data_IF_775653188261
#
_entry.id   IF_775653188261
#
_cell.length_a   1.000
_cell.length_b   1.000
_cell.length_c   1.000
_cell.angle_alpha   90.00
_cell.angle_beta   90.00
_cell.angle_gamma   90.00
#
_symmetry.space_group_name_H-M   'P 1'
#
loop_
_entity.id
_entity.type
_entity.pdbx_description
1 polymer ?
#
# COMPACT_ATOMS: atom_id res chain seq x y z
N UNK A 1 -58.84 41.56 6.56
CA UNK A 1 -58.81 39.56 6.45
C UNK A 1 -59.68 39.26 5.31
N UNK A 2 -58.35 39.61 4.43
CA UNK A 2 -57.77 38.33 3.88
C UNK A 2 -56.45 38.51 2.98
N UNK A 3 -54.94 38.90 3.54
CA UNK A 3 -54.17 38.68 2.65
C UNK A 3 -52.65 38.10 3.38
N UNK A 4 -53.21 37.00 4.13
CA UNK A 4 -51.80 36.28 4.55
C UNK A 4 -51.52 34.95 3.79
N UNK A 5 -52.29 34.37 2.77
CA UNK A 5 -51.61 33.25 1.93
C UNK A 5 -51.35 33.41 0.90
N UNK A 6 -50.67 34.04 0.57
CA UNK A 6 -50.23 34.26 -0.84
C UNK A 6 -48.54 34.66 -1.13
N UNK A 7 -48.18 34.59 0.33
CA UNK A 7 -46.72 34.99 0.78
C UNK A 7 -45.78 33.61 1.02
N UNK A 8 -46.30 32.45 1.14
CA UNK A 8 -45.53 31.58 1.89
C UNK A 8 -45.33 30.38 0.27
N UNK A 9 -45.91 30.70 -0.96
CA UNK A 9 -45.29 29.77 -1.96
C UNK A 9 -44.29 30.31 -2.79
N UNK A 10 -44.17 31.61 -2.51
CA UNK A 10 -42.66 32.57 -3.40
C UNK A 10 -41.22 32.10 -2.82
N UNK A 11 -41.34 31.50 -1.97
CA UNK A 11 -40.18 31.36 -1.33
C UNK A 11 -39.38 29.91 -1.54
N UNK A 12 -39.68 29.16 -2.68
CA UNK A 12 -39.04 27.86 -2.14
C UNK A 12 -38.32 27.75 -4.24
N UNK A 13 -38.66 28.80 -4.69
CA UNK A 13 -38.23 28.92 -6.37
C UNK A 13 -36.88 29.88 -6.11
N UNK A 14 -36.14 30.39 -5.47
CA UNK A 14 -35.15 31.73 -5.10
C UNK A 14 -34.02 30.82 -5.01
N UNK A 15 -33.67 29.81 -4.70
CA UNK A 15 -32.14 29.33 -3.98
C UNK A 15 -31.36 29.00 -5.27
N UNK A 16 -31.54 29.11 -6.96
CA UNK A 16 -30.98 28.17 -7.55
C UNK A 16 -30.64 29.47 -8.48
N UNK A 17 -30.79 30.63 -8.87
CA UNK A 17 -30.06 31.31 -9.51
C UNK A 17 -29.55 32.95 -8.77
N UNK A 18 -27.80 32.68 -7.93
CA UNK A 18 -27.57 33.70 -7.88
C UNK A 18 -26.07 33.75 -8.08
N UNK A 19 -25.33 33.24 -9.15
CA UNK A 19 -24.04 33.39 -9.75
C UNK A 19 -24.19 34.40 -10.77
N UNK A 20 -24.69 36.00 -10.01
CA UNK A 20 -24.53 36.85 -10.44
C UNK A 20 -23.01 37.65 -10.58
N UNK A 21 -22.55 37.44 -11.79
CA UNK A 21 -21.00 38.10 -12.32
C UNK A 21 -21.36 40.01 -11.91
N UNK A 22 -20.40 40.29 -10.62
CA UNK A 22 -20.54 41.83 -10.22
C UNK A 22 -19.72 41.90 -8.90
N UNK A 23 -18.29 41.65 -9.25
CA UNK A 23 -17.41 42.59 -8.53
C UNK A 23 -16.22 42.26 -8.59
N UNK A 24 -15.43 43.10 -9.23
CA UNK A 24 -13.85 42.91 -9.51
C UNK A 24 -13.19 43.19 -8.32
N UNK A 25 -12.07 42.64 -8.43
CA UNK A 25 -10.74 42.20 -7.44
C UNK A 25 -10.87 41.54 -5.89
N UNK A 26 -11.23 40.22 -5.92
CA UNK A 26 -10.44 39.24 -5.45
C UNK A 26 -10.78 37.84 -5.05
N UNK A 27 -11.00 36.52 -6.54
CA UNK A 27 -11.27 35.75 -6.40
C UNK A 27 -9.75 34.22 -7.32
N UNK A 28 -8.71 34.49 -6.58
CA UNK A 28 -8.25 32.76 -6.97
C UNK A 28 -8.62 32.07 -5.84
N UNK A 29 -9.91 31.80 -4.90
CA UNK A 29 -10.37 31.13 -3.83
C UNK A 29 -11.37 30.48 -4.19
N UNK A 30 -11.96 30.45 -5.17
CA UNK A 30 -13.18 29.47 -5.37
C UNK A 30 -12.87 28.32 -6.18
N UNK A 31 -12.04 28.41 -7.33
CA UNK A 31 -11.43 27.20 -8.28
C UNK A 31 -10.94 26.45 -7.04
N UNK A 32 -10.17 26.72 -6.36
CA UNK A 32 -9.42 25.79 -5.55
C UNK A 32 -10.14 25.24 -4.41
N UNK A 33 -11.08 25.67 -3.67
CA UNK A 33 -12.34 24.96 -3.11
C UNK A 33 -12.95 23.61 -4.07
N UNK A 34 -13.28 24.06 -5.14
CA UNK A 34 -14.11 22.94 -5.84
C UNK A 34 -13.25 21.70 -6.01
N UNK A 35 -11.89 22.11 -6.87
CA UNK A 35 -10.68 21.26 -6.50
C UNK A 35 -10.04 20.18 -5.55
N UNK A 36 -10.26 20.89 -4.56
CA UNK A 36 -9.64 20.08 -3.59
C UNK A 36 -10.86 19.36 -2.83
N UNK A 37 -12.41 19.90 -3.12
CA UNK A 37 -13.74 18.85 -2.77
C UNK A 37 -13.96 17.64 -3.19
N UNK A 38 -13.00 17.45 -4.46
CA UNK A 38 -13.09 16.26 -5.57
C UNK A 38 -11.96 15.31 -4.61
N UNK A 39 -10.90 16.42 -5.02
CA UNK A 39 -9.80 15.22 -4.27
C UNK A 39 -9.85 14.56 -3.18
N UNK A 40 -10.60 15.52 -1.98
CA UNK A 40 -11.02 14.90 -0.64
C UNK A 40 -12.09 14.02 -0.84
N UNK A 41 -12.85 13.70 -1.59
CA UNK A 41 -14.08 13.11 -1.75
C UNK A 41 -13.85 11.78 -2.24
N UNK A 42 -12.88 11.93 -3.35
CA UNK A 42 -11.93 10.44 -3.89
C UNK A 42 -11.06 9.88 -2.86
N UNK A 43 -10.67 10.89 -2.06
CA UNK A 43 -9.53 10.45 -1.35
C UNK A 43 -9.98 9.66 0.17
N UNK A 44 -11.59 9.95 0.65
CA UNK A 44 -12.46 8.88 1.44
C UNK A 44 -12.84 7.94 0.73
N UNK A 45 -13.02 8.21 -0.70
CA UNK A 45 -13.80 6.90 -1.19
C UNK A 45 -12.72 6.19 -1.27
N UNK A 46 -11.49 6.21 -1.52
CA UNK A 46 -10.38 5.63 -1.43
C UNK A 46 -9.34 4.54 -0.30
N UNK A 47 -10.02 5.49 0.94
CA UNK A 47 -9.77 4.97 2.74
C UNK A 47 -11.39 4.14 2.64
N UNK A 48 -12.37 4.69 2.23
CA UNK A 48 -13.20 3.55 2.51
C UNK A 48 -13.19 1.95 1.65
N UNK A 49 -12.83 2.43 0.29
CA UNK A 49 -12.08 0.89 -0.53
C UNK A 49 -11.10 0.14 0.62
N UNK A 50 -9.98 0.64 0.97
CA UNK A 50 -9.10 0.04 1.96
C UNK A 50 -9.56 -0.80 2.79
N UNK A 51 -10.37 0.11 4.04
CA UNK A 51 -11.20 -0.40 4.92
C UNK A 51 -12.30 -1.54 4.45
N UNK A 52 -13.34 -1.49 3.21
CA UNK A 52 -13.81 -2.74 2.64
C UNK A 52 -12.79 -3.99 2.79
N UNK A 53 -11.81 -3.44 1.90
CA UNK A 53 -10.52 -4.89 1.62
C UNK A 53 -9.89 -5.34 3.01
N UNK A 54 -9.78 -4.21 3.86
CA UNK A 54 -9.42 -5.00 5.26
C UNK A 54 -10.13 -5.99 5.81
N UNK A 55 -11.46 -5.36 5.91
CA UNK A 55 -13.18 -6.38 5.87
C UNK A 55 -12.84 -7.44 5.41
N UNK A 56 -12.97 -7.37 4.12
CA UNK A 56 -12.77 -8.73 3.13
C UNK A 56 -11.60 -9.40 4.01
N UNK A 57 -10.37 -8.95 3.96
CA UNK A 57 -9.27 -9.93 4.18
C UNK A 57 -8.85 -10.49 5.65
N UNK A 58 -9.66 -9.91 6.52
CA UNK A 58 -10.14 -10.35 7.82
C UNK A 58 -11.27 -11.61 8.20
N UNK A 59 -12.34 -11.44 6.94
CA UNK A 59 -13.09 -12.39 7.24
C UNK A 59 -13.14 -14.19 6.71
N UNK A 60 -13.27 -14.86 7.73
CA UNK A 60 -13.07 -16.29 7.75
C UNK A 60 -14.13 -17.31 6.71
N UNK A 61 -14.29 -16.83 5.27
CA UNK A 61 -14.72 -16.83 4.81
C UNK A 61 -14.17 -17.39 3.60
N UNK A 62 -14.56 -18.90 3.62
CA UNK A 62 -13.55 -20.20 2.05
C UNK A 62 -13.72 -19.33 0.81
N UNK A 63 -15.36 -18.98 0.86
CA UNK A 63 -15.76 -18.18 -1.08
C UNK A 63 -15.04 -16.87 -1.39
N UNK A 64 -14.47 -16.34 -0.51
CA UNK A 64 -13.53 -15.40 -0.71
C UNK A 64 -12.30 -15.26 -0.84
N UNK A 65 -11.79 -16.46 -1.01
CA UNK A 65 -10.06 -16.97 -0.87
C UNK A 65 -9.53 -16.23 -3.04
N UNK A 66 -10.49 -16.23 -3.63
CA UNK A 66 -10.19 -15.78 -4.63
C UNK A 66 -10.02 -14.46 -5.43
N UNK A 67 -11.01 -13.68 -4.00
CA UNK A 67 -11.40 -12.61 -4.39
C UNK A 67 -10.33 -11.67 -3.45
N UNK A 68 -10.01 -12.49 -2.28
CA UNK A 68 -8.35 -12.28 -1.75
C UNK A 68 -7.46 -11.99 -2.27
N UNK A 69 -7.36 -13.25 -3.15
CA UNK A 69 -5.95 -13.16 -3.83
C UNK A 69 -5.82 -12.15 -5.25
N UNK A 70 -6.97 -11.72 -5.66
CA UNK A 70 -7.17 -10.78 -7.13
C UNK A 70 -6.91 -9.14 -5.95
N UNK A 71 -7.20 -8.98 -5.26
CA UNK A 71 -7.31 -7.83 -4.23
C UNK A 71 -5.59 -7.51 -3.96
N UNK A 72 -5.20 -8.55 -4.05
CA UNK A 72 -3.15 -8.16 -3.53
C UNK A 72 -2.67 -8.34 -5.17
N UNK A 73 -3.59 -9.31 -5.89
CA UNK A 73 -2.74 -8.81 -7.29
C UNK A 73 -2.96 -7.19 -7.91
N UNK A 74 -4.01 -6.72 -7.59
CA UNK A 74 -4.29 -5.28 -8.41
C UNK A 74 -4.13 -4.36 -7.24
N UNK A 75 -4.20 -4.59 -6.06
CA UNK A 75 -4.12 -3.10 -5.22
C UNK A 75 -2.60 -2.68 -5.00
N UNK A 76 -1.74 -3.23 -5.16
CA UNK A 76 -0.52 -2.64 -5.51
C UNK A 76 -0.27 -1.83 -7.25
N UNK A 77 -0.97 -2.44 -7.81
CA UNK A 77 -0.78 -1.97 -9.55
C UNK A 77 -1.65 -0.61 -9.80
N UNK A 78 -1.91 0.16 -8.53
CA UNK A 78 -2.76 1.27 -8.72
C UNK A 78 -1.70 2.53 -7.88
N UNK A 79 -0.62 1.94 -7.24
CA UNK A 79 -0.07 2.46 -6.13
C UNK A 79 0.80 3.89 -6.71
N UNK A 80 1.04 3.79 -8.18
CA UNK A 80 1.88 5.06 -8.60
C UNK A 80 0.67 6.01 -9.00
N UNK A 81 -0.56 5.64 -9.51
CA UNK A 81 -1.64 6.45 -9.56
C UNK A 81 -1.90 7.38 -8.22
N UNK A 82 -2.32 6.20 -7.41
CA UNK A 82 -2.92 6.78 -6.17
C UNK A 82 -1.87 7.54 -5.12
N UNK A 83 -0.13 7.54 -5.22
CA UNK A 83 0.45 8.52 -4.66
C UNK A 83 -0.03 10.01 -5.29
N UNK A 84 -0.58 10.16 -6.47
CA UNK A 84 -0.69 11.61 -7.15
C UNK A 84 -1.39 12.53 -6.19
N UNK A 85 -2.24 11.33 -5.51
CA UNK A 85 -3.53 12.29 -4.74
C UNK A 85 -3.57 12.02 -3.52
N UNK A 86 -2.80 10.94 -2.98
CA UNK A 86 -2.60 10.91 -1.64
C UNK A 86 -1.46 11.26 -0.51
N UNK A 87 -1.41 11.69 0.52
CA UNK A 87 -0.08 11.55 1.15
C UNK A 87 0.88 10.34 1.02
N UNK A 88 2.05 10.22 0.54
CA UNK A 88 2.36 8.84 0.51
C UNK A 88 2.98 8.44 1.89
N UNK A 89 2.75 8.86 3.15
CA UNK A 89 3.02 8.14 4.53
C UNK A 89 1.56 7.92 4.83
N UNK A 90 0.23 8.66 4.47
CA UNK A 90 -0.70 7.96 4.63
C UNK A 90 -1.09 6.57 3.86
N UNK A 91 -1.01 6.78 2.70
CA UNK A 91 -1.05 5.49 1.34
C UNK A 91 -0.11 4.56 1.98
N UNK A 92 1.31 4.75 2.62
CA UNK A 92 1.87 3.67 3.22
C UNK A 92 1.28 2.63 4.51
N UNK A 93 0.95 4.08 5.45
CA UNK A 93 -0.19 2.90 6.42
C UNK A 93 -1.38 1.81 6.06
N UNK A 94 -1.89 2.72 4.75
CA UNK A 94 -3.12 1.99 4.77
C UNK A 94 -2.59 0.25 3.92
N UNK A 95 -1.63 0.68 3.62
CA UNK A 95 -0.81 -0.51 2.67
C UNK A 95 -0.43 -1.94 3.95
N UNK A 96 0.44 -0.55 4.73
CA UNK A 96 0.83 -1.70 6.07
C UNK A 96 -0.47 -2.73 6.53
N UNK A 97 -1.19 -1.68 6.89
CA UNK A 97 -2.98 -2.34 7.64
C UNK A 97 -3.41 -3.09 5.89
N UNK A 98 -3.36 -2.92 5.53
CA UNK A 98 -4.29 -4.00 4.24
C UNK A 98 -3.30 -5.45 4.75
N UNK A 99 -1.85 -5.10 4.65
CA UNK A 99 -1.10 -6.48 4.15
C UNK A 99 -0.87 -7.20 5.61
N UNK A 100 -1.42 -6.21 6.52
CA UNK A 100 -1.47 -7.41 8.14
C UNK A 100 -2.54 -7.99 7.93
N UNK A 101 -3.78 -7.50 7.48
CA UNK A 101 -5.20 -8.02 7.43
C UNK A 101 -5.04 -9.07 6.88
N UNK A 102 -4.07 -9.77 5.92
CA UNK A 102 -4.09 -10.63 5.08
C UNK A 102 -4.29 -12.01 5.80
N UNK A 103 -4.92 -12.97 5.67
CA UNK A 103 -5.01 -13.88 6.49
C UNK A 103 -3.79 -14.74 6.59
N UNK A 104 -2.96 -15.61 8.07
CA UNK A 104 -1.56 -16.11 8.35
C UNK A 104 -2.11 -17.68 7.53
N UNK A 105 -0.92 -17.92 6.96
CA UNK A 105 -0.89 -19.00 6.42
C UNK A 105 -1.39 -19.29 5.03
N UNK A 106 -2.45 -18.26 4.65
CA UNK A 106 -3.20 -18.53 3.46
C UNK A 106 -2.15 -17.56 2.43
N UNK A 107 -2.80 -17.23 1.01
CA UNK A 107 -2.09 -16.55 -0.03
C UNK A 107 -1.06 -15.61 0.16
N UNK A 108 0.16 -16.92 0.89
CA UNK A 108 1.51 -16.16 1.16
C UNK A 108 1.90 -15.73 0.03
N UNK A 109 1.88 -16.38 -1.12
CA UNK A 109 2.64 -15.66 -2.35
C UNK A 109 2.30 -14.88 -3.00
N UNK A 110 1.02 -14.95 -2.94
CA UNK A 110 0.11 -13.32 -3.52
C UNK A 110 0.54 -12.58 -2.31
N UNK A 111 1.05 -12.22 -1.39
CA UNK A 111 0.97 -11.32 -0.57
C UNK A 111 2.42 -10.94 -0.43
N UNK A 112 3.49 -12.13 -0.57
CA UNK A 112 5.15 -11.81 -0.82
C UNK A 112 5.37 -11.09 -2.55
N UNK A 113 4.40 -11.60 -3.42
CA UNK A 113 4.81 -10.63 -4.90
C UNK A 113 3.76 -9.43 -4.98
N UNK A 114 2.68 -8.95 -4.10
CA UNK A 114 2.38 -7.72 -3.69
C UNK A 114 3.26 -6.89 -3.00
N UNK A 115 4.05 -7.14 -1.95
CA UNK A 115 4.91 -6.45 -1.62
C UNK A 115 5.78 -6.06 -2.59
N UNK A 116 6.74 -6.86 -3.53
CA UNK A 116 7.30 -6.92 -4.27
C UNK A 116 7.12 -5.90 -5.27
N UNK A 117 5.72 -5.89 -5.86
CA UNK A 117 5.18 -4.73 -6.50
C UNK A 117 5.39 -3.55 -5.81
N UNK A 118 5.03 -2.97 -4.79
CA UNK A 118 4.89 -2.68 -3.81
C UNK A 118 6.81 -1.71 -3.44
N UNK A 119 7.82 -2.65 -3.84
CA UNK A 119 9.00 -1.89 -4.13
C UNK A 119 9.42 -1.69 -4.99
N UNK A 120 8.63 -2.10 -6.13
CA UNK A 120 9.15 -1.68 -7.79
C UNK A 120 8.25 -0.20 -7.92
N UNK A 121 7.07 0.25 -7.10
CA UNK A 121 7.30 1.12 -7.15
C UNK A 121 7.48 2.20 -7.03
N UNK A 122 7.26 3.74 -7.43
CA UNK A 122 8.18 5.10 -7.12
C UNK A 122 7.69 5.40 -5.23
N UNK A 123 6.08 4.41 -4.60
CA UNK A 123 6.53 5.14 -3.24
C UNK A 123 7.08 4.41 -2.63
N UNK A 124 7.90 3.08 -2.67
CA UNK A 124 9.30 3.09 -2.00
C UNK A 124 10.78 3.55 -2.18
N UNK A 125 10.63 4.55 -3.18
CA UNK A 125 11.75 5.62 -3.24
C UNK A 125 11.98 6.53 -2.31
N UNK A 126 10.28 6.79 -1.94
CA UNK A 126 10.79 7.96 -0.24
C UNK A 126 10.73 7.54 0.36
N UNK A 127 12.27 8.50 0.58
CA UNK A 127 12.24 8.22 2.60
C UNK A 127 11.80 7.88 3.61
N UNK A 128 10.47 8.48 3.67
CA UNK A 128 9.50 8.22 4.74
C UNK A 128 8.66 7.53 4.76
N UNK A 129 8.37 6.81 3.23
CA UNK A 129 7.38 5.72 2.90
C UNK A 129 8.16 4.73 3.31
N UNK A 130 9.76 4.57 3.38
CA UNK A 130 10.73 3.03 3.66
C UNK A 130 10.78 3.00 4.98
N UNK A 131 10.42 4.25 5.69
CA UNK A 131 10.48 4.17 7.73
C UNK A 131 9.21 3.65 7.81
N UNK A 132 8.02 3.18 7.01
CA UNK A 132 6.97 2.43 7.18
C UNK A 132 7.06 1.46 7.04
N UNK A 133 7.27 1.36 5.64
CA UNK A 133 6.83 0.16 4.76
C UNK A 133 8.48 -1.28 5.08
N UNK A 134 9.93 -0.80 5.30
CA UNK A 134 10.89 -1.28 5.33
C UNK A 134 10.43 -2.39 6.50
N UNK A 135 10.24 -1.96 7.64
CA UNK A 135 10.15 -2.41 9.60
C UNK A 135 9.26 -3.78 8.85
N UNK A 136 7.71 -3.39 8.33
CA UNK A 136 6.81 -4.17 7.64
C UNK A 136 7.38 -5.03 6.93
N UNK A 137 7.69 -4.90 6.01
CA UNK A 137 8.73 -5.91 4.83
C UNK A 137 9.47 -7.06 5.20
N UNK A 138 10.16 -6.60 6.55
CA UNK A 138 11.32 -7.06 7.37
C UNK A 138 10.89 -8.17 8.41
N UNK A 139 9.30 -7.86 8.60
CA UNK A 139 8.86 -8.70 9.68
C UNK A 139 8.76 -10.10 8.85
N UNK A 140 7.45 -9.61 7.81
CA UNK A 140 7.19 -10.74 6.96
C UNK A 140 7.72 -11.37 6.44
N UNK A 141 9.46 -10.63 6.37
CA UNK A 141 10.40 -11.69 5.41
C UNK A 141 10.69 -12.66 6.54
N UNK A 142 11.63 -11.93 8.02
CA UNK A 142 11.45 -12.92 9.09
C UNK A 142 10.99 -14.41 9.19
N UNK A 143 9.53 -13.86 9.23
CA UNK A 143 8.54 -14.69 9.84
C UNK A 143 8.09 -15.84 8.67
N UNK A 144 7.99 -15.73 7.29
CA UNK A 144 8.04 -17.01 6.69
C UNK A 144 9.16 -17.10 6.11
N UNK A 145 10.50 -16.57 6.45
CA UNK A 145 11.96 -17.50 6.07
C UNK A 145 12.02 -18.27 7.26
N UNK A 146 11.24 -17.78 8.62
CA UNK A 146 11.67 -19.00 9.87
C UNK A 146 10.72 -19.83 9.68
N UNK A 147 9.68 -20.03 8.95
CA UNK A 147 8.48 -20.66 8.72
C UNK A 147 8.64 -21.72 7.20
N UNK A 148 9.71 -21.73 6.70
CA UNK A 148 10.16 -21.98 5.39
C UNK A 148 8.66 -21.79 4.61
N UNK A 149 8.21 -20.85 5.04
CA UNK A 149 6.35 -20.19 3.44
C UNK A 149 7.62 -19.82 2.40
N UNK A 150 7.63 -20.34 1.10
CA UNK A 150 7.71 -19.63 -0.22
C UNK A 150 9.22 -19.13 -0.26
N UNK A 151 9.91 -19.79 -0.08
CA UNK A 151 11.58 -19.14 0.10
C UNK A 151 12.04 -18.34 -0.68
N UNK A 152 11.58 -18.68 -1.86
CA UNK A 152 12.04 -17.79 -3.55
C UNK A 152 11.41 -16.45 -3.13
N UNK A 153 9.93 -16.53 -3.17
CA UNK A 153 9.50 -15.41 -3.19
C UNK A 153 9.93 -14.61 -2.52
N UNK A 154 10.41 -14.85 -0.95
CA UNK A 154 11.14 -14.15 0.38
C UNK A 154 12.85 -13.57 -0.55
N UNK A 155 13.63 -14.34 -1.30
CA UNK A 155 14.71 -13.86 -1.44
C UNK A 155 14.36 -12.83 -2.27
N UNK A 156 13.31 -13.27 -3.38
CA UNK A 156 13.37 -11.92 -4.43
C UNK A 156 12.90 -10.60 -3.75
N UNK A 157 12.32 -10.44 -2.71
CA UNK A 157 11.23 -9.06 -1.90
C UNK A 157 12.87 -8.99 -1.73
N UNK A 158 13.76 -9.26 -0.59
CA UNK A 158 14.85 -9.54 -0.01
C UNK A 158 15.60 -8.59 -1.08
N UNK A 159 16.16 -9.44 -2.44
CA UNK A 159 17.05 -8.67 -3.07
C UNK A 159 16.52 -7.50 -4.30
N UNK A 160 15.10 -7.55 -4.28
CA UNK A 160 14.78 -5.72 -4.68
C UNK A 160 14.58 -4.79 -3.79
N UNK A 161 14.05 -5.34 -2.27
CA UNK A 161 14.40 -3.89 -1.44
C UNK A 161 15.89 -3.66 -1.55
N UNK A 162 16.82 -4.53 -1.50
CA UNK A 162 18.74 -3.94 -1.23
C UNK A 162 18.65 -3.12 -2.77
N UNK A 163 18.47 -3.56 -3.77
CA UNK A 163 18.51 -2.93 -5.17
C UNK A 163 17.70 -1.87 -5.04
N UNK A 164 16.94 -1.47 -4.46
CA UNK A 164 16.51 -0.17 -4.15
C UNK A 164 17.30 0.59 -3.07
N UNK A 165 17.46 0.26 -2.13
CA UNK A 165 18.35 0.59 -0.83
C UNK A 165 19.92 1.18 -1.69
N UNK A 166 20.34 0.27 -2.13
CA UNK A 166 21.98 1.12 -3.04
C UNK A 166 21.50 1.37 -4.21
N UNK A 167 20.46 2.32 -5.06
CA UNK A 167 20.55 3.03 -5.35
C UNK A 167 21.09 4.28 -4.73
N UNK A 168 21.88 5.39 -6.04
CA UNK A 168 22.05 6.75 -5.80
C UNK A 168 21.06 8.06 -5.63
N UNK A 169 20.06 7.56 -5.69
CA UNK A 169 19.08 8.69 -6.03
C UNK A 169 17.75 8.68 -4.96
N UNK A 170 17.89 7.51 -4.30
CA UNK A 170 16.74 7.35 -3.60
C UNK A 170 17.22 7.80 -2.01
N UNK A 171 18.20 8.82 -1.41
CA UNK A 171 18.85 9.56 -0.53
C UNK A 171 19.57 8.95 0.46
N UNK A 172 19.41 8.99 1.76
CA UNK A 172 20.14 8.30 2.80
C UNK A 172 19.34 6.94 3.24
N UNK A 173 20.10 5.52 2.80
CA UNK A 173 19.75 4.60 3.15
C UNK A 173 20.64 3.63 4.52
N UNK A 174 21.45 4.11 5.44
CA UNK A 174 22.31 3.67 6.28
C UNK A 174 21.39 2.93 7.14
N UNK A 175 20.70 3.81 7.77
CA UNK A 175 19.49 3.13 8.34
C UNK A 175 18.63 2.38 8.21
N UNK A 176 17.95 2.49 7.32
CA UNK A 176 17.08 1.18 6.12
C UNK A 176 18.19 -0.34 6.25
N UNK A 177 19.78 0.20 5.59
CA UNK A 177 19.90 -1.12 5.81
C UNK A 177 20.52 -1.82 7.08
N UNK A 178 20.66 -1.09 7.98
CA UNK A 178 20.81 -1.53 9.32
C UNK A 178 20.17 -2.67 9.72
N UNK A 179 18.18 -1.71 9.71
CA UNK A 179 17.37 -2.69 9.81
C UNK A 179 17.23 -4.00 9.01
N UNK A 180 17.56 -4.12 7.95
CA UNK A 180 17.79 -5.60 7.50
C UNK A 180 18.65 -6.59 7.84
N UNK A 181 19.85 -5.66 8.14
CA UNK A 181 20.74 -6.79 8.69
C UNK A 181 20.85 -7.48 10.09
N UNK A 182 20.01 -6.41 11.11
CA UNK A 182 19.81 -6.66 12.09
C UNK A 182 18.95 -7.75 12.32
N UNK A 183 17.84 -7.00 11.41
CA UNK A 183 16.27 -8.37 11.45
C UNK A 183 16.54 -9.55 10.81
N UNK A 184 17.16 -9.60 9.46
CA UNK A 184 16.99 -10.32 8.27
C UNK A 184 18.71 -11.24 8.81
N UNK A 185 19.81 -10.84 8.84
CA UNK A 185 20.79 -11.99 8.61
C UNK A 185 21.01 -13.02 8.72
N UNK A 186 20.44 -13.43 10.49
CA UNK A 186 20.87 -14.63 11.11
C UNK A 186 19.61 -15.51 10.55
N UNK A 187 18.08 -15.26 10.21
CA UNK A 187 17.27 -15.80 9.66
C UNK A 187 17.45 -16.40 7.98
N UNK A 188 18.58 -15.38 7.02
CA UNK A 188 18.93 -15.72 5.91
C UNK A 188 19.72 -16.51 5.72
N UNK A 189 20.88 -16.44 6.85
CA UNK A 189 22.05 -17.58 7.06
C UNK A 189 21.66 -18.76 6.80
N UNK A 190 20.42 -19.14 8.20
CA UNK A 190 19.90 -20.19 8.27
C UNK A 190 19.76 -20.72 7.48
N UNK A 191 18.95 -20.03 6.41
CA UNK A 191 17.52 -20.38 5.52
C UNK A 191 18.67 -21.21 4.03
N UNK A 192 19.62 -19.96 3.90
CA UNK A 192 20.56 -20.86 3.44
C UNK A 192 21.61 -21.92 3.21
N UNK A 193 22.43 -21.85 4.42
CA UNK A 193 22.16 -23.32 4.76
C UNK A 193 21.61 -24.79 4.77
N UNK A 194 20.56 -24.73 5.16
CA UNK A 194 19.24 -25.50 5.14
C UNK A 194 19.23 -26.20 3.41
N UNK A 195 19.26 -24.62 2.59
CA UNK A 195 18.61 -25.00 1.51
C UNK A 195 19.41 -25.64 0.32
N UNK A 196 21.06 -25.10 0.93
CA UNK A 196 22.14 -26.27 0.65
C UNK A 196 22.33 -27.74 0.67
N UNK A 197 21.68 -27.64 2.21
CA UNK A 197 21.47 -29.92 2.50
C UNK A 197 20.46 -29.99 1.89
N UNK A 198 19.15 -29.33 1.08
CA UNK A 198 18.27 -30.04 0.85
C UNK A 198 18.42 -30.11 -1.12
N UNK A 199 20.00 -29.45 -1.24
CA UNK A 199 20.33 -30.33 -2.95
C UNK A 199 20.68 -31.64 -2.59
N UNK A 200 20.51 -32.17 -3.39
CA UNK A 200 20.96 -33.48 -3.78
C UNK A 200 22.26 -33.56 -4.56
N UNK A 201 22.75 -32.60 -4.94
CA UNK A 201 24.11 -33.00 -6.01
C UNK A 201 25.38 -32.47 -5.30
N UNK A 202 25.47 -32.28 -4.24
CA UNK A 202 26.75 -32.02 -4.19
C UNK A 202 27.86 -33.51 -3.62
N UNK A 203 27.01 -34.29 -3.89
CA UNK A 203 27.59 -36.17 -3.69
C UNK A 203 29.12 -36.39 -4.79
N UNK A 204 28.44 -35.95 -5.72
CA UNK A 204 28.87 -36.70 -6.78
C UNK A 204 30.73 -35.95 -7.49
N UNK A 205 31.28 -35.18 -6.72
CA UNK A 205 32.74 -35.48 -7.05
C UNK A 205 33.57 -35.26 -6.38
N UNK A 206 33.57 -36.04 -4.83
CA UNK A 206 34.74 -36.44 -4.30
C UNK A 206 35.28 -38.35 -4.43
N UNK A 207 35.02 -38.36 -5.50
CA UNK A 207 34.90 -40.16 -5.69
C UNK A 207 35.48 -40.65 -6.85
N UNK A 208 36.98 -40.16 -7.11
CA UNK A 208 37.65 -40.84 -7.81
C UNK A 208 39.44 -40.48 -7.55
#
# INVERSE_FOLDING_TARGET
MPEEILQSHARTTAASERCGCQELNRAPRCSRLYENKGEADFMESLRSLFTSFNDMMNSNSENTGMVKGAALKYVPTIVNDVKLVFDPKELSKLFTEFILKVPLGRLVKQKLDCLIDIVHSDLFTHHDCREILLPLMTDQLKFHLEKREEPKACCQLLSDILEVLYRRDVGPTQWHVQIVMEKLLRTVNRTVISMGRESPHILELGGN
#
